data_IF_060199401163
#
_entry.id   IF_060199401163
#
_cell.length_a   1.000
_cell.length_b   1.000
_cell.length_c   1.000
_cell.angle_alpha   90.00
_cell.angle_beta   90.00
_cell.angle_gamma   90.00
#
_symmetry.space_group_name_H-M   'P 1'
#
loop_
_entity.id
_entity.type
_entity.pdbx_description
1 polymer ?
#
# COMPACT_ATOMS: atom_id res chain seq x y z
N UNK A 1 -43.08 26.25 -12.82
CA UNK A 1 -42.25 27.13 -12.46
C UNK A 1 -41.90 26.29 -10.77
N UNK A 2 -40.67 25.68 -10.58
CA UNK A 2 -41.01 25.12 -9.18
C UNK A 2 -39.78 26.31 -8.63
N UNK A 3 -40.42 26.28 -7.45
CA UNK A 3 -39.34 27.07 -6.19
C UNK A 3 -38.16 26.03 -5.47
N UNK A 4 -37.33 26.33 -5.29
CA UNK A 4 -36.00 26.29 -4.70
C UNK A 4 -35.98 26.46 -3.27
N UNK A 5 -36.45 25.87 -2.34
CA UNK A 5 -36.16 26.45 -1.10
C UNK A 5 -34.80 25.61 0.21
N UNK A 6 -33.77 26.49 -0.10
CA UNK A 6 -32.18 26.14 0.35
C UNK A 6 -32.80 26.19 1.82
N UNK A 7 -32.75 25.09 2.26
CA UNK A 7 -32.95 25.08 3.77
C UNK A 7 -30.91 25.17 4.26
N UNK A 8 -30.93 25.96 4.78
CA UNK A 8 -29.26 26.19 5.80
C UNK A 8 -29.56 25.41 7.03
N UNK A 9 -28.65 24.10 7.00
CA UNK A 9 -28.60 23.19 7.93
C UNK A 9 -27.55 23.95 9.02
N UNK A 10 -28.70 24.64 10.22
CA UNK A 10 -27.79 25.37 11.22
C UNK A 10 -27.74 23.77 12.27
N UNK A 11 -26.61 23.33 12.02
CA UNK A 11 -26.18 22.35 13.34
C UNK A 11 -26.09 23.35 14.92
N UNK A 12 -26.62 22.47 15.75
CA UNK A 12 -26.51 23.51 17.15
C UNK A 12 -25.30 23.54 17.50
N UNK A 13 -24.42 24.11 17.75
CA UNK A 13 -23.54 24.49 18.62
C UNK A 13 -23.12 22.98 19.42
N UNK A 14 -24.02 22.86 20.49
CA UNK A 14 -24.31 21.94 21.91
C UNK A 14 -23.85 20.69 21.19
N UNK A 15 -23.89 20.48 20.21
CA UNK A 15 -23.44 18.90 19.88
C UNK A 15 -21.64 18.56 19.50
N UNK A 16 -21.33 19.82 19.12
CA UNK A 16 -20.38 19.84 18.64
C UNK A 16 -18.97 20.16 19.74
N UNK A 17 -19.66 21.02 20.85
CA UNK A 17 -18.67 21.43 22.06
C UNK A 17 -19.07 19.62 22.99
N UNK A 18 -19.88 18.87 22.77
CA UNK A 18 -19.87 17.42 23.78
C UNK A 18 -18.87 16.54 22.82
N UNK A 19 -19.06 16.70 21.23
CA UNK A 19 -17.81 15.71 20.98
C UNK A 19 -16.77 16.09 21.13
N UNK A 20 -16.63 17.21 21.19
CA UNK A 20 -14.70 18.11 21.55
C UNK A 20 -14.67 17.53 22.99
N UNK A 21 -15.35 17.28 23.98
CA UNK A 21 -15.60 17.18 25.39
C UNK A 21 -15.10 15.86 25.31
N UNK A 22 -15.44 14.84 24.87
CA UNK A 22 -15.82 13.46 24.74
C UNK A 22 -14.31 12.85 23.82
N UNK A 23 -13.88 13.69 22.95
CA UNK A 23 -12.39 13.44 22.50
C UNK A 23 -11.47 13.72 23.43
N UNK A 24 -11.63 15.05 24.14
CA UNK A 24 -10.66 15.17 25.05
C UNK A 24 -10.61 14.32 26.47
N UNK A 25 -11.45 14.13 26.91
CA UNK A 25 -11.97 12.84 27.74
C UNK A 25 -10.91 11.49 27.53
N UNK A 26 -11.07 11.04 26.20
CA UNK A 26 -10.74 10.13 25.60
C UNK A 26 -8.58 10.39 25.50
N UNK A 27 -8.64 11.64 25.39
CA UNK A 27 -6.89 11.58 24.74
C UNK A 27 -6.75 11.88 26.11
N UNK A 28 -6.92 11.98 27.51
CA UNK A 28 -6.65 12.75 28.89
C UNK A 28 -6.33 11.36 29.71
N UNK A 29 -7.51 10.30 28.83
CA UNK A 29 -7.52 8.79 29.57
C UNK A 29 -6.20 8.27 29.20
N UNK A 30 -5.53 8.58 27.97
CA UNK A 30 -4.36 8.12 27.13
C UNK A 30 -3.15 8.61 27.58
N UNK A 31 -3.25 9.47 28.14
CA UNK A 31 -2.35 11.04 28.99
C UNK A 31 -1.67 9.92 30.45
N UNK A 32 -2.94 9.58 31.27
CA UNK A 32 -2.69 9.55 32.70
C UNK A 32 -2.24 8.00 32.76
N UNK A 33 -1.74 7.09 31.82
CA UNK A 33 -1.02 5.87 31.97
C UNK A 33 0.20 5.51 31.89
N UNK A 34 0.49 6.85 33.07
CA UNK A 34 1.97 6.61 32.79
C UNK A 34 2.67 5.37 33.55
N UNK A 35 3.26 4.52 32.39
CA UNK A 35 3.93 3.28 32.26
C UNK A 35 3.82 2.63 30.84
N UNK A 36 4.75 2.77 29.69
CA UNK A 36 4.36 2.14 29.04
C UNK A 36 4.62 0.96 29.30
N UNK A 37 3.65 -0.15 29.28
CA UNK A 37 4.13 -1.66 29.38
C UNK A 37 5.14 -1.74 28.62
N UNK A 38 6.28 -2.78 30.09
CA UNK A 38 7.54 -3.10 29.43
C UNK A 38 6.94 -4.00 28.28
N UNK A 39 7.29 -3.48 26.82
CA UNK A 39 6.94 -4.36 25.75
C UNK A 39 7.46 -5.75 25.55
N UNK A 40 6.45 -6.59 25.36
CA UNK A 40 6.68 -7.79 25.96
C UNK A 40 8.14 -8.34 25.21
N UNK A 41 9.73 -8.68 25.46
CA UNK A 41 10.39 -8.36 25.33
C UNK A 41 10.81 -9.42 24.09
N UNK A 42 9.94 -11.12 24.16
CA UNK A 42 9.22 -11.61 23.39
C UNK A 42 9.22 -11.35 21.58
N UNK A 43 7.60 -10.37 21.85
CA UNK A 43 7.54 -9.80 20.87
C UNK A 43 8.61 -8.87 20.10
N UNK A 44 9.41 -7.33 20.49
CA UNK A 44 10.35 -7.52 20.38
C UNK A 44 11.18 -8.10 19.57
N UNK A 45 12.06 -9.13 20.00
CA UNK A 45 12.61 -10.25 19.85
C UNK A 45 12.20 -10.40 18.39
N UNK A 46 11.16 -11.05 18.08
CA UNK A 46 10.29 -11.78 17.28
C UNK A 46 10.04 -10.77 16.01
N UNK A 47 9.75 -9.67 15.98
CA UNK A 47 9.97 -8.51 15.33
C UNK A 47 11.41 -8.10 15.01
N UNK A 48 12.27 -8.42 15.64
CA UNK A 48 13.21 -8.04 15.33
C UNK A 48 14.01 -9.53 13.93
N UNK A 49 13.87 -10.72 14.43
CA UNK A 49 14.17 -11.61 13.69
C UNK A 49 13.52 -11.65 12.59
N UNK A 50 11.98 -11.67 12.63
CA UNK A 50 11.26 -11.24 11.08
C UNK A 50 12.15 -10.31 10.00
N UNK A 51 12.54 -8.91 10.44
CA UNK A 51 12.81 -8.00 9.72
C UNK A 51 14.22 -8.56 9.71
N UNK A 52 15.05 -8.85 10.50
CA UNK A 52 16.48 -9.15 9.77
C UNK A 52 16.46 -10.27 8.89
N UNK A 53 15.30 -11.24 8.90
CA UNK A 53 15.59 -12.42 7.95
C UNK A 53 14.77 -11.73 6.95
N UNK A 54 14.15 -11.14 6.62
CA UNK A 54 13.73 -10.17 5.43
C UNK A 54 15.00 -9.56 5.06
N UNK A 55 15.67 -8.41 5.58
CA UNK A 55 16.70 -7.75 5.21
C UNK A 55 17.87 -8.87 4.42
N UNK A 56 18.49 -10.16 4.60
CA UNK A 56 18.77 -10.76 4.48
C UNK A 56 18.52 -11.93 3.22
N UNK A 57 17.08 -12.13 3.58
CA UNK A 57 16.50 -12.88 2.37
C UNK A 57 16.46 -11.91 0.67
N UNK A 58 16.33 -10.91 1.00
CA UNK A 58 15.36 -9.46 -0.49
C UNK A 58 16.95 -9.31 -0.74
N UNK A 59 18.32 -9.69 -0.49
CA UNK A 59 19.49 -9.36 -1.09
C UNK A 59 19.47 -10.45 -2.02
N UNK A 60 19.87 -11.83 -1.63
CA UNK A 60 20.12 -12.88 -2.65
C UNK A 60 18.87 -13.01 -3.67
N UNK A 61 17.76 -12.86 -3.15
CA UNK A 61 16.30 -12.87 -4.07
C UNK A 61 16.28 -11.66 -5.37
N UNK A 62 16.98 -10.63 -4.59
CA UNK A 62 17.04 -9.76 -5.75
C UNK A 62 17.98 -10.50 -6.99
N UNK A 63 19.42 -10.35 -6.38
CA UNK A 63 19.77 -11.38 -7.64
C UNK A 63 19.67 -12.12 -7.86
N UNK A 64 19.13 -13.53 -7.51
CA UNK A 64 18.67 -14.68 -8.47
C UNK A 64 17.57 -14.06 -9.48
N UNK A 65 16.33 -12.58 -9.01
CA UNK A 65 15.91 -12.49 -9.89
C UNK A 65 16.04 -11.64 -10.75
N UNK A 66 17.01 -10.91 -11.01
CA UNK A 66 17.72 -10.25 -11.74
C UNK A 66 18.43 -11.08 -12.54
N UNK A 67 19.12 -12.18 -12.02
CA UNK A 67 19.70 -13.27 -13.16
C UNK A 67 18.33 -14.07 -14.02
N UNK A 68 17.42 -14.17 -13.65
CA UNK A 68 16.38 -14.89 -14.15
C UNK A 68 15.86 -13.59 -15.32
N UNK A 69 15.12 -12.69 -15.06
CA UNK A 69 14.94 -11.72 -15.09
C UNK A 69 16.31 -11.81 -17.19
N UNK A 70 17.39 -11.48 -16.95
CA UNK A 70 18.70 -11.17 -17.74
C UNK A 70 18.36 -12.38 -18.37
N UNK A 71 18.51 -13.76 -18.25
CA UNK A 71 18.19 -15.32 -18.59
C UNK A 71 17.01 -14.95 -19.69
N UNK A 72 16.31 -14.86 -19.59
CA UNK A 72 14.94 -14.87 -20.01
C UNK A 72 15.04 -13.80 -21.14
N UNK A 73 15.18 -12.36 -20.70
CA UNK A 73 15.88 -11.18 -21.92
C UNK A 73 16.83 -12.04 -23.00
N UNK A 74 17.86 -12.64 -22.38
CA UNK A 74 18.79 -13.26 -23.95
C UNK A 74 18.45 -14.47 -24.11
N UNK A 75 17.43 -15.48 -23.61
CA UNK A 75 17.21 -16.71 -24.62
C UNK A 75 16.12 -16.65 -24.75
N UNK A 76 14.62 -15.98 -24.53
CA UNK A 76 13.85 -16.31 -25.19
C UNK A 76 13.00 -15.37 -25.96
N UNK A 77 13.54 -14.01 -26.00
CA UNK A 77 13.08 -12.54 -26.30
C UNK A 77 11.70 -12.27 -26.13
N UNK A 78 11.06 -13.31 -25.15
CA UNK A 78 9.33 -13.08 -24.93
C UNK A 78 9.29 -12.89 -23.35
N UNK A 79 8.63 -12.63 -22.98
CA UNK A 79 7.99 -12.16 -21.63
C UNK A 79 6.63 -12.78 -21.51
N UNK A 80 6.03 -13.54 -20.76
CA UNK A 80 4.71 -13.82 -20.30
C UNK A 80 4.00 -12.05 -19.33
N UNK A 81 3.29 -11.58 -19.93
CA UNK A 81 3.28 -10.14 -19.35
C UNK A 81 1.98 -10.56 -18.37
N UNK A 82 1.57 -10.38 -17.43
CA UNK A 82 0.35 -10.38 -16.84
C UNK A 82 -0.43 -9.02 -16.76
N UNK A 83 -1.31 -8.97 -17.28
CA UNK A 83 -2.53 -8.05 -17.15
C UNK A 83 -4.00 -8.24 -16.78
N UNK A 84 -4.28 -7.64 -15.54
CA UNK A 84 -5.38 -7.70 -14.81
C UNK A 84 -6.40 -6.90 -15.69
N UNK A 85 -7.10 -8.02 -16.30
CA UNK A 85 -8.41 -7.62 -16.89
C UNK A 85 -9.79 -8.15 -16.39
N UNK A 86 -11.26 -7.52 -16.63
CA UNK A 86 -11.88 -7.68 -16.64
C UNK A 86 -13.03 -8.10 -17.49
N UNK A 87 -13.82 -8.92 -17.57
CA UNK A 87 -14.47 -9.68 -18.69
C UNK A 87 -16.03 -8.64 -18.40
N UNK A 88 -16.16 -7.91 -19.74
CA UNK A 88 -17.31 -7.93 -20.47
C UNK A 88 -18.19 -8.60 -20.33
N UNK A 89 -19.11 -8.50 -19.22
CA UNK A 89 -20.32 -9.86 -19.23
C UNK A 89 -21.45 -9.68 -20.22
N UNK A 90 -21.63 -8.27 -20.61
CA UNK A 90 -22.74 -8.26 -21.39
C UNK A 90 -22.87 -8.81 -22.78
N UNK A 91 -22.13 -9.67 -23.23
CA UNK A 91 -21.61 -10.57 -24.14
C UNK A 91 -22.32 -12.33 -24.07
N UNK A 92 -21.74 -12.67 -22.55
CA UNK A 92 -21.83 -13.80 -22.26
C UNK A 92 -22.84 -15.02 -22.19
N UNK A 93 -22.79 -15.74 -23.02
CA UNK A 93 -23.99 -16.80 -22.48
C UNK A 93 -24.10 -17.30 -20.90
N UNK A 94 -24.75 -16.93 -20.26
CA UNK A 94 -25.35 -17.48 -18.84
C UNK A 94 -26.46 -18.75 -19.13
N UNK A 95 -25.43 -19.45 -19.22
CA UNK A 95 -26.14 -21.02 -19.04
C UNK A 95 -26.91 -21.16 -17.96
N UNK A 96 -28.05 -21.17 -18.04
CA UNK A 96 -28.86 -21.22 -16.74
C UNK A 96 -28.51 -22.26 -15.85
N UNK A 97 -28.25 -22.24 -15.17
CA UNK A 97 -27.54 -23.48 -13.82
C UNK A 97 -29.63 -23.77 -13.10
N UNK A 98 -30.32 -24.60 -13.49
CA UNK A 98 -31.50 -24.89 -13.16
C UNK A 98 -31.34 -26.15 -11.80
N UNK A 99 -30.39 -25.92 -10.78
CA UNK A 99 -30.72 -26.97 -9.94
C UNK A 99 -32.16 -26.30 -8.78
N UNK A 100 -32.82 -27.13 -8.17
CA UNK A 100 -33.80 -26.31 -7.37
C UNK A 100 -33.75 -25.35 -6.16
N UNK A 101 -32.49 -25.17 -5.73
CA UNK A 101 -32.24 -24.09 -4.87
C UNK A 101 -31.09 -23.18 -5.06
N UNK A 102 -30.44 -23.17 -6.61
CA UNK A 102 -29.62 -22.14 -7.27
C UNK A 102 -30.18 -21.36 -8.54
N UNK A 103 -30.67 -19.73 -8.72
CA UNK A 103 -30.98 -19.48 -9.98
C UNK A 103 -29.36 -18.33 -10.03
N UNK A 104 -28.55 -19.30 -11.28
CA UNK A 104 -27.69 -18.30 -11.57
C UNK A 104 -28.16 -17.06 -12.43
N UNK A 105 -28.15 -16.12 -12.19
CA UNK A 105 -28.84 -15.01 -13.22
C UNK A 105 -27.88 -14.22 -14.00
N UNK A 106 -26.67 -14.01 -13.36
CA UNK A 106 -25.52 -13.04 -13.88
C UNK A 106 -24.40 -13.26 -13.13
N UNK A 107 -23.43 -13.22 -14.15
CA UNK A 107 -22.04 -13.12 -14.02
C UNK A 107 -21.64 -12.00 -13.45
N UNK A 108 -21.50 -11.52 -12.19
CA UNK A 108 -21.00 -9.96 -12.11
C UNK A 108 -19.35 -9.92 -12.05
N UNK A 109 -18.77 -8.89 -12.36
CA UNK A 109 -17.21 -8.40 -12.62
C UNK A 109 -16.40 -9.46 -12.37
N UNK A 110 -16.57 -10.51 -13.02
CA UNK A 110 -15.04 -11.94 -13.28
C UNK A 110 -13.98 -11.08 -13.38
N UNK A 111 -13.27 -11.10 -12.45
CA UNK A 111 -11.79 -10.61 -12.49
C UNK A 111 -10.93 -11.58 -13.08
N UNK A 112 -9.51 -11.79 -14.12
CA UNK A 112 -9.14 -12.67 -15.23
C UNK A 112 -7.41 -11.36 -14.42
N UNK A 113 -6.94 -13.03 -15.41
CA UNK A 113 -5.30 -12.38 -15.66
C UNK A 113 -4.91 -12.59 -16.95
N UNK A 114 -4.80 -12.09 -17.68
CA UNK A 114 -4.45 -12.09 -19.42
C UNK A 114 -3.33 -12.07 -19.32
N UNK A 115 -2.78 -13.36 -19.71
CA UNK A 115 -1.58 -13.32 -20.12
C UNK A 115 -0.78 -13.55 -21.60
N UNK A 116 -0.54 -12.26 -21.24
CA UNK A 116 0.32 -12.11 -23.20
C UNK A 116 1.67 -12.38 -23.14
N UNK A 117 1.86 -13.30 -24.36
CA UNK A 117 3.15 -13.88 -24.51
C UNK A 117 3.81 -12.18 -25.49
N UNK A 118 4.84 -11.35 -24.55
CA UNK A 118 4.99 -10.13 -25.45
C UNK A 118 6.35 -10.57 -25.93
N UNK A 119 7.04 -10.11 -27.11
CA UNK A 119 8.45 -10.08 -27.66
C UNK A 119 8.97 -8.77 -27.05
N UNK A 120 10.33 -9.29 -26.37
CA UNK A 120 10.84 -8.30 -25.55
C UNK A 120 11.29 -6.84 -26.35
N UNK A 121 10.70 -5.23 -26.52
CA UNK A 121 11.59 -4.94 -27.24
C UNK A 121 12.33 -4.21 -26.21
N UNK A 122 13.48 -3.76 -26.28
CA UNK A 122 14.60 -2.69 -25.73
C UNK A 122 14.02 -1.89 -24.82
N UNK A 123 13.01 -0.89 -25.37
CA UNK A 123 11.90 0.08 -24.60
C UNK A 123 11.31 -0.79 -23.38
N UNK A 124 10.87 -2.44 -24.01
CA UNK A 124 9.59 -2.97 -22.92
C UNK A 124 10.70 -3.49 -22.01
N UNK A 125 12.02 -3.54 -21.87
CA UNK A 125 12.80 -4.71 -21.28
C UNK A 125 13.58 -3.26 -20.21
N UNK A 126 13.78 -2.02 -20.56
CA UNK A 126 14.49 -1.34 -19.94
C UNK A 126 13.09 -0.43 -18.91
N UNK A 127 11.85 -0.42 -19.22
CA UNK A 127 10.60 -0.44 -18.52
C UNK A 127 10.78 -1.11 -17.51
N UNK A 128 10.40 -2.37 -17.73
CA UNK A 128 10.07 -3.38 -16.61
C UNK A 128 11.60 -3.58 -15.77
N UNK A 129 12.91 -3.53 -16.11
CA UNK A 129 14.09 -3.34 -14.90
C UNK A 129 13.90 -2.15 -14.38
N UNK A 130 13.01 -1.38 -14.65
CA UNK A 130 13.15 0.46 -14.22
C UNK A 130 12.23 0.52 -13.12
N UNK A 131 10.67 -0.44 -13.26
CA UNK A 131 9.85 -0.49 -12.65
C UNK A 131 9.98 -1.74 -11.26
N UNK A 132 10.60 -2.54 -11.02
CA UNK A 132 11.93 -3.89 -10.45
C UNK A 132 12.41 -3.28 -9.99
N UNK A 133 13.15 -2.04 -10.04
CA UNK A 133 14.59 -1.37 -9.53
C UNK A 133 13.92 -0.42 -8.16
N UNK A 134 12.75 0.44 -9.26
CA UNK A 134 12.19 1.35 -8.27
C UNK A 134 11.14 0.70 -6.85
N UNK A 135 10.42 -0.53 -7.81
CA UNK A 135 10.01 -1.35 -6.09
C UNK A 135 10.89 -2.34 -5.27
N UNK A 136 11.89 -2.38 -5.61
CA UNK A 136 12.91 -2.97 -4.98
C UNK A 136 13.50 -2.26 -4.00
N UNK A 137 13.72 -0.64 -4.30
CA UNK A 137 14.46 0.16 -3.88
C UNK A 137 13.46 1.18 -2.25
N UNK A 138 12.36 1.22 -2.99
CA UNK A 138 11.17 1.12 -1.97
C UNK A 138 10.96 -0.08 -0.74
N UNK A 139 11.27 -0.84 -1.30
CA UNK A 139 11.11 -2.30 -0.01
C UNK A 139 12.18 -2.31 0.57
N UNK A 140 13.57 -1.90 -0.25
CA UNK A 140 14.73 -2.22 0.90
C UNK A 140 14.35 -0.76 2.11
N UNK A 141 14.02 0.11 1.32
CA UNK A 141 13.95 1.49 2.48
C UNK A 141 13.22 1.18 3.28
N UNK A 142 11.80 0.70 3.20
CA UNK A 142 11.00 0.30 4.34
C UNK A 142 11.93 -0.66 5.17
N UNK A 143 12.32 -1.67 4.95
CA UNK A 143 13.10 -2.50 5.34
C UNK A 143 13.98 -2.30 6.30
N UNK A 144 14.94 -1.32 6.17
CA UNK A 144 16.50 0.01 6.33
C UNK A 144 15.36 0.16 7.70
N UNK A 145 14.61 1.17 7.36
CA UNK A 145 14.37 2.13 8.24
C UNK A 145 13.10 1.39 9.14
N UNK A 146 12.76 -0.29 9.57
CA UNK A 146 11.67 -0.72 10.40
C UNK A 146 13.09 -1.30 11.00
N UNK A 147 13.85 -1.91 10.58
CA UNK A 147 15.36 -2.18 11.37
C UNK A 147 15.67 -1.67 12.37
N UNK A 148 16.17 -0.40 11.56
CA UNK A 148 16.55 0.63 12.86
C UNK A 148 15.80 0.89 13.99
N UNK A 149 14.45 1.24 13.41
CA UNK A 149 13.61 1.53 14.51
C UNK A 149 13.41 0.51 15.58
N UNK A 150 12.99 -1.07 15.15
CA UNK A 150 13.32 -2.22 15.89
C UNK A 150 14.90 -1.78 16.74
N UNK A 151 15.87 -1.56 16.49
CA UNK A 151 17.13 -1.34 16.96
C UNK A 151 17.23 -0.13 18.08
N UNK A 152 16.55 1.01 18.03
CA UNK A 152 16.35 1.69 18.77
C UNK A 152 15.34 1.66 20.08
N UNK A 153 14.08 1.06 19.65
CA UNK A 153 13.30 0.46 20.68
C UNK A 153 13.71 -0.43 21.09
N UNK A 154 14.77 -1.33 21.25
CA UNK A 154 15.75 -1.95 21.92
C UNK A 154 16.79 -1.25 23.22
N UNK A 155 17.35 -0.23 22.86
CA UNK A 155 18.02 0.89 23.28
C UNK A 155 16.90 1.36 24.08
N UNK A 156 15.40 1.47 24.82
CA UNK A 156 14.46 2.26 25.37
C UNK A 156 14.37 3.58 24.63
N UNK A 157 14.70 3.74 23.46
CA UNK A 157 14.74 5.18 22.85
C UNK A 157 13.92 5.51 21.88
N UNK A 158 12.27 4.97 22.26
CA UNK A 158 11.37 4.80 21.16
C UNK A 158 11.06 6.53 20.16
N UNK A 159 11.08 7.27 21.42
CA UNK A 159 10.71 9.22 21.14
C UNK A 159 12.15 9.79 20.43
N UNK A 160 13.34 8.85 19.84
CA UNK A 160 13.98 9.62 18.90
C UNK A 160 13.52 10.38 18.10
N UNK A 161 13.85 11.86 17.67
CA UNK A 161 13.84 12.19 16.28
C UNK A 161 14.03 11.64 15.47
N UNK A 162 15.31 11.27 15.24
CA UNK A 162 15.63 9.90 14.31
C UNK A 162 14.76 9.17 13.83
N UNK A 163 14.02 8.35 14.56
CA UNK A 163 12.47 7.62 14.78
C UNK A 163 11.20 8.23 14.11
N UNK A 164 11.24 9.59 14.57
CA UNK A 164 9.99 10.14 13.61
C UNK A 164 10.50 9.98 11.96
N UNK A 165 11.67 10.62 11.83
CA UNK A 165 12.16 11.03 10.16
C UNK A 165 11.77 9.69 9.53
N UNK A 166 12.55 8.21 10.33
CA UNK A 166 12.16 6.94 9.55
C UNK A 166 10.88 6.62 9.50
N UNK A 167 9.98 6.57 10.52
CA UNK A 167 8.69 6.23 10.06
C UNK A 167 7.85 7.45 8.81
N UNK A 168 8.13 8.75 8.71
CA UNK A 168 8.36 9.63 8.08
C UNK A 168 8.37 8.81 6.39
N UNK A 169 10.18 8.27 6.50
CA UNK A 169 10.28 7.49 4.80
C UNK A 169 9.23 6.29 4.62
N UNK A 170 9.13 5.64 5.81
CA UNK A 170 8.19 4.17 5.65
C UNK A 170 6.86 4.54 5.11
N UNK A 171 6.27 5.84 5.08
CA UNK A 171 5.22 6.19 4.88
C UNK A 171 5.36 6.79 3.55
N UNK A 172 6.82 7.85 3.17
CA UNK A 172 6.45 7.91 2.13
C UNK A 172 6.42 6.61 0.97
N UNK A 173 7.60 5.83 1.26
CA UNK A 173 7.60 4.50 0.67
C UNK A 173 6.30 3.87 -0.27
N UNK A 174 5.95 3.54 1.16
CA UNK A 174 4.27 2.96 1.17
C UNK A 174 3.55 3.65 0.23
N UNK A 175 3.34 4.50 -0.17
CA UNK A 175 2.78 5.62 -0.69
C UNK A 175 3.38 5.78 -1.98
N UNK A 176 4.69 5.63 -2.26
CA UNK A 176 5.38 5.62 -3.73
C UNK A 176 5.52 4.25 -4.34
N UNK A 177 5.16 3.03 -3.51
CA UNK A 177 4.33 2.15 -3.88
C UNK A 177 2.97 1.93 -4.56
N UNK A 178 2.14 2.47 -3.67
CA UNK A 178 1.08 2.52 -4.45
C UNK A 178 1.34 3.57 -5.73
N UNK A 179 1.41 4.56 -5.45
CA UNK A 179 1.79 5.26 -6.91
C UNK A 179 2.63 4.67 -7.96
N UNK A 180 3.25 3.89 -7.98
CA UNK A 180 4.44 2.65 -8.87
C UNK A 180 3.05 1.70 -9.16
N UNK A 181 2.44 1.42 -8.45
CA UNK A 181 1.40 0.35 -8.80
C UNK A 181 0.42 0.76 -9.78
N UNK A 182 -0.06 2.44 -9.51
CA UNK A 182 -1.37 3.05 -10.61
C UNK A 182 0.16 3.44 -12.15
N UNK A 183 1.18 4.04 -11.62
CA UNK A 183 1.53 3.93 -13.13
C UNK A 183 2.26 2.96 -13.94
N UNK A 184 2.35 1.78 -12.86
CA UNK A 184 2.48 0.52 -13.98
C UNK A 184 0.91 -0.06 -14.86
N UNK A 185 -0.19 0.41 -14.17
CA UNK A 185 -1.31 0.05 -14.80
C UNK A 185 -1.83 0.76 -15.63
N UNK A 186 -0.99 2.18 -15.54
CA UNK A 186 -1.68 3.55 -16.61
C UNK A 186 -0.71 2.83 -18.06
N UNK A 187 0.68 2.56 -17.45
CA UNK A 187 1.61 1.95 -18.79
C UNK A 187 1.23 1.14 -19.59
N UNK A 188 0.38 -0.02 -18.62
CA UNK A 188 -0.27 -1.18 -18.85
C UNK A 188 -1.38 -0.96 -19.96
N UNK A 189 -2.34 0.01 -19.61
CA UNK A 189 -3.25 0.71 -20.79
C UNK A 189 -2.55 0.76 -21.66
N UNK A 190 -1.52 2.17 -21.49
CA UNK A 190 -1.22 2.69 -22.82
C UNK A 190 -0.52 1.60 -23.49
N UNK A 191 0.56 0.71 -23.40
CA UNK A 191 1.40 -0.19 -24.01
C UNK A 191 0.03 -1.45 -25.20
N UNK A 192 -0.87 -1.94 -24.53
CA UNK A 192 -1.73 -3.06 -24.79
C UNK A 192 -3.28 -2.33 -25.36
N UNK A 193 -3.11 -1.08 -24.76
CA UNK A 193 -4.32 -0.48 -25.48
C UNK A 193 -4.92 -0.87 -26.90
N UNK A 194 -4.28 -1.01 -28.06
CA UNK A 194 -3.66 -0.78 -29.32
C UNK A 194 -4.71 -2.63 -29.75
N UNK A 195 -3.68 -3.54 -29.14
CA UNK A 195 -4.19 -5.09 -28.98
C UNK A 195 -5.06 -5.32 -28.63
N UNK A 196 -5.78 -4.44 -27.50
CA UNK A 196 -6.59 -5.11 -26.72
C UNK A 196 -8.04 -4.31 -27.06
N UNK A 197 -7.91 -3.20 -28.01
CA UNK A 197 -8.97 -2.51 -29.14
C UNK A 197 -9.41 -3.80 -30.30
N UNK A 198 -8.95 -4.82 -30.24
CA UNK A 198 -9.27 -6.05 -31.21
C UNK A 198 -9.86 -6.48 -30.46
N UNK A 199 -9.64 -6.78 -29.23
CA UNK A 199 -10.53 -8.00 -28.26
C UNK A 199 -11.61 -6.84 -27.50
N UNK A 200 -12.09 -5.99 -27.60
CA UNK A 200 -12.92 -5.01 -26.89
C UNK A 200 -13.69 -5.04 -26.66
N UNK A 201 -14.77 -5.79 -27.24
CA UNK A 201 -15.51 -6.10 -26.85
C UNK A 201 -15.96 -7.53 -25.52
N UNK A 202 -14.52 -8.10 -25.32
CA UNK A 202 -14.42 -9.49 -24.32
C UNK A 202 -13.78 -9.05 -23.03
N UNK A 203 -13.33 -7.87 -23.20
CA UNK A 203 -12.22 -7.61 -21.88
C UNK A 203 -12.21 -5.75 -21.93
N UNK A 204 -11.51 -5.63 -20.54
CA UNK A 204 -11.51 -4.22 -20.38
C UNK A 204 -10.03 -4.27 -19.55
N UNK A 205 -8.90 -3.39 -19.31
CA UNK A 205 -8.50 -3.46 -18.74
C UNK A 205 -8.27 -2.77 -17.38
N UNK A 206 -8.22 -3.41 -16.09
CA UNK A 206 -8.36 -3.15 -14.81
C UNK A 206 -7.23 -1.99 -14.49
N UNK A 207 -7.45 -1.31 -14.10
CA UNK A 207 -6.64 0.07 -13.23
C UNK A 207 -6.94 -0.54 -11.53
N UNK A 208 -5.62 -0.96 -11.80
CA UNK A 208 -5.33 -1.54 -9.91
C UNK A 208 -5.12 -0.15 -9.16
N UNK A 209 -5.53 0.25 -8.22
CA UNK A 209 -5.49 1.25 -7.61
C UNK A 209 -4.81 1.10 -6.49
N UNK A 210 -3.57 1.30 -5.75
CA UNK A 210 -3.44 0.57 -4.52
C UNK A 210 -3.85 1.20 -2.94
N UNK A 211 -5.33 1.96 -3.04
CA UNK A 211 -5.71 2.18 -2.31
C UNK A 211 -5.44 1.81 -0.47
N UNK A 212 -5.75 0.66 -0.43
CA UNK A 212 -5.02 -0.21 0.96
C UNK A 212 -3.53 0.46 1.15
N UNK A 213 -2.30 0.36 0.71
CA UNK A 213 -1.31 0.78 0.73
C UNK A 213 -1.41 2.91 0.96
N UNK A 214 -2.38 2.94 0.04
CA UNK A 214 -2.37 4.59 0.82
C UNK A 214 -2.70 4.76 1.58
N UNK A 215 -3.60 3.95 2.58
CA UNK A 215 -4.51 4.49 3.58
C UNK A 215 -3.42 3.78 4.46
N UNK A 216 -2.21 2.78 4.34
CA UNK A 216 -1.47 2.59 5.36
C UNK A 216 -0.42 3.63 5.43
N UNK A 217 0.12 4.09 4.20
CA UNK A 217 0.67 4.76 4.22
C UNK A 217 0.71 6.48 4.76
N UNK A 218 -0.49 6.69 4.54
CA UNK A 218 -1.53 7.76 5.69
C UNK A 218 -1.23 7.77 7.27
N UNK A 219 -1.94 6.46 7.40
CA UNK A 219 -2.22 6.13 8.92
C UNK A 219 -0.65 6.40 9.34
N UNK A 220 0.96 5.63 8.90
CA UNK A 220 2.46 5.92 8.93
C UNK A 220 2.79 7.10 9.00
N UNK A 221 1.84 7.96 8.61
CA UNK A 221 2.89 8.90 8.28
C UNK A 221 2.26 9.55 9.55
N UNK A 222 0.78 9.95 10.18
CA UNK A 222 0.36 10.31 10.63
C UNK A 222 0.28 9.84 12.24
N UNK A 223 1.03 8.53 12.07
CA UNK A 223 1.69 8.16 13.26
C UNK A 223 3.23 8.42 13.33
N UNK A 224 4.20 9.21 12.35
CA UNK A 224 5.12 10.14 12.29
C UNK A 224 5.04 11.33 13.42
N UNK A 225 3.98 11.77 12.88
CA UNK A 225 3.07 12.82 13.48
C UNK A 225 3.25 13.54 14.84
N UNK A 226 2.60 11.68 15.89
CA UNK A 226 2.37 11.46 16.64
C UNK A 226 3.64 11.04 17.58
N UNK A 227 4.77 10.55 17.11
CA UNK A 227 5.83 10.28 17.77
C UNK A 227 6.24 11.69 17.72
N UNK A 228 6.54 12.43 16.61
CA UNK A 228 7.01 14.00 16.71
C UNK A 228 6.64 14.52 17.95
N UNK A 229 5.94 14.82 18.46
CA UNK A 229 4.66 15.82 19.55
C UNK A 229 5.23 14.96 20.41
N UNK A 230 5.20 13.66 20.73
CA UNK A 230 5.89 12.73 21.98
C UNK A 230 7.55 13.04 22.05
N UNK A 231 8.08 13.21 21.07
CA UNK A 231 9.32 13.40 21.34
C UNK A 231 9.76 14.82 21.82
N UNK A 232 9.06 15.53 21.59
CA UNK A 232 8.84 16.98 21.85
C UNK A 232 8.23 17.36 23.57
N UNK A 233 7.12 16.82 23.80
CA UNK A 233 7.05 16.60 24.84
C UNK A 233 8.20 15.91 26.14
N UNK A 234 8.68 14.99 25.39
CA UNK A 234 9.91 14.04 26.16
C UNK A 234 10.80 15.45 26.75
N UNK A 235 11.47 15.64 25.42
CA UNK A 235 12.45 16.82 25.90
C UNK A 235 11.83 18.28 26.74
N UNK A 236 10.95 18.60 26.59
CA UNK A 236 10.06 19.69 27.48
C UNK A 236 10.34 19.14 28.75
N UNK A 237 9.96 17.71 29.31
CA UNK A 237 10.05 17.32 30.67
C UNK A 237 11.48 17.07 31.33
N UNK A 238 12.72 16.81 29.87
CA UNK A 238 13.93 16.52 30.52
C UNK A 238 14.43 17.78 30.93
N UNK A 239 14.25 19.03 30.52
CA UNK A 239 14.17 20.14 30.54
C UNK A 239 13.65 21.36 31.70
N UNK A 240 12.91 20.56 32.39
CA UNK A 240 12.49 20.78 33.73
C UNK A 240 12.96 20.02 35.02
N UNK A 241 13.64 19.30 35.08
CA UNK A 241 14.49 18.16 35.79
C UNK A 241 16.29 18.73 35.83
#
# INVERSE_FOLDING_TARGET
MYKVTTGSAIYPKDKLFYVLRKILNVLRRFVSHKKFPRMNRYILLTLKVIVDTGWYLILPLMLIVAIVIGIQVATAGRLEWDVPVVLKTDHLPVETIDAADFHATKIVKTEGVLKLDVKLTPFLTADAVLFFCLGVSLLVGILRNAREIIASLQADAPFDLANVRRLRIIGLCVLGNALLECCNSLLNIFLFNKHIREMENMYQVKVVFGMNAIIVGLVILLLSEIFRKGAQLKADNESFV
#
